data_IF_927808012113
#
_entry.id   IF_927808012113
#
_cell.length_a   1.000
_cell.length_b   1.000
_cell.length_c   1.000
_cell.angle_alpha   90.00
_cell.angle_beta   90.00
_cell.angle_gamma   90.00
#
_symmetry.space_group_name_H-M   'P 1'
#
loop_
_entity.id
_entity.type
_entity.pdbx_description
1 polymer ?
#
# COMPACT_ATOMS: atom_id res chain seq x y z
N UNK A 1 -11.91 -17.19 -0.78
CA UNK A 1 -13.20 -16.74 -0.90
C UNK A 1 -14.27 -16.38 0.65
N UNK A 2 -13.85 -15.61 1.22
CA UNK A 2 -14.93 -15.23 2.48
C UNK A 2 -15.18 -13.94 2.04
N UNK A 3 -16.43 -13.44 1.99
CA UNK A 3 -17.37 -12.18 1.28
C UNK A 3 -17.70 -11.52 3.01
N UNK A 4 -17.45 -12.02 4.15
CA UNK A 4 -17.76 -11.95 5.17
C UNK A 4 -16.14 -11.09 6.31
N UNK A 5 -15.23 -11.35 5.23
CA UNK A 5 -13.90 -11.24 6.07
C UNK A 5 -13.93 -9.84 6.29
N UNK A 6 -13.95 -9.03 7.33
CA UNK A 6 -13.34 -7.65 8.29
C UNK A 6 -11.98 -7.38 7.52
N UNK A 7 -11.94 -6.24 6.46
CA UNK A 7 -10.72 -5.89 6.11
C UNK A 7 -10.42 -4.32 6.20
N UNK A 8 -9.18 -3.96 6.42
CA UNK A 8 -9.13 -2.75 6.70
C UNK A 8 -8.02 -1.62 5.81
N UNK A 9 -8.12 -0.99 5.20
CA UNK A 9 -7.29 -0.32 4.74
C UNK A 9 -6.97 1.14 5.17
N UNK A 10 -5.70 1.08 5.25
CA UNK A 10 -5.17 2.69 5.57
C UNK A 10 -3.87 3.08 5.36
N UNK A 11 -3.25 4.17 5.53
CA UNK A 11 -2.32 4.63 4.71
C UNK A 11 -1.82 4.66 6.44
N UNK A 12 -0.18 4.95 6.52
CA UNK A 12 0.79 5.04 7.35
C UNK A 12 0.24 6.71 8.20
N UNK A 13 0.27 7.45 7.94
CA UNK A 13 -0.42 8.78 8.09
C UNK A 13 -1.48 8.80 8.73
N UNK A 14 -2.50 8.12 8.13
CA UNK A 14 -4.09 7.88 8.47
C UNK A 14 -4.14 7.12 9.85
N UNK A 15 -3.36 5.83 9.87
CA UNK A 15 -3.24 5.39 11.28
C UNK A 15 -2.32 6.13 12.38
N UNK A 16 -1.28 6.74 12.01
CA UNK A 16 -0.80 7.39 12.98
C UNK A 16 -2.07 9.12 13.49
N UNK A 17 -2.51 9.32 12.65
CA UNK A 17 -3.93 10.46 12.61
C UNK A 17 -4.73 9.89 13.77
N UNK A 18 -5.18 9.22 13.57
CA UNK A 18 -6.14 7.93 14.45
C UNK A 18 -5.92 7.52 15.13
N UNK A 19 -4.47 7.12 15.86
CA UNK A 19 -3.95 6.78 17.00
C UNK A 19 -4.01 8.33 18.31
N UNK A 20 -3.09 9.41 17.12
CA UNK A 20 -3.43 10.58 18.05
C UNK A 20 -4.77 11.26 18.40
N UNK A 21 -5.84 11.39 17.38
CA UNK A 21 -6.80 11.35 17.95
C UNK A 21 -7.71 10.55 19.16
N UNK A 22 -7.19 9.62 19.22
CA UNK A 22 -7.81 8.10 19.58
C UNK A 22 -7.26 8.65 21.55
N UNK A 23 -5.75 9.55 21.30
CA UNK A 23 -5.30 9.67 22.62
C UNK A 23 -6.00 10.95 22.86
N UNK A 24 -6.10 11.98 22.12
CA UNK A 24 -7.08 13.07 22.57
C UNK A 24 -8.32 13.32 22.98
N UNK A 25 -8.82 12.30 22.53
CA UNK A 25 -10.31 11.80 22.77
C UNK A 25 -10.57 11.03 24.16
N UNK A 26 -9.06 10.32 24.17
CA UNK A 26 -9.45 9.34 25.26
C UNK A 26 -10.38 7.84 24.97
N UNK A 27 -9.85 7.52 23.45
CA UNK A 27 -10.80 6.81 22.88
C UNK A 27 -9.87 5.19 22.06
N UNK A 28 -8.64 5.31 22.81
CA UNK A 28 -7.32 4.24 22.48
C UNK A 28 -7.98 2.88 22.48
N UNK A 29 -8.98 2.42 23.20
CA UNK A 29 -9.49 1.13 22.98
C UNK A 29 -10.73 1.06 22.10
N UNK A 30 -10.74 2.07 21.26
CA UNK A 30 -12.01 2.06 20.15
C UNK A 30 -11.05 1.53 19.11
N UNK A 31 -10.16 2.45 18.96
CA UNK A 31 -8.51 2.41 18.22
C UNK A 31 -8.20 0.88 18.00
N UNK A 32 -7.99 0.43 19.15
CA UNK A 32 -6.99 -0.81 19.06
C UNK A 32 -8.20 -1.77 18.37
N UNK A 33 -9.65 -1.54 18.91
CA UNK A 33 -10.63 -2.55 18.34
C UNK A 33 -10.66 -2.20 16.90
N UNK A 34 -10.52 -1.54 16.45
CA UNK A 34 -10.51 -1.11 14.81
C UNK A 34 -9.61 -1.50 14.26
N UNK A 35 -8.53 -1.44 14.72
CA UNK A 35 -6.89 -2.29 13.84
C UNK A 35 -6.36 -3.35 14.00
N UNK A 36 -7.02 -3.77 15.22
CA UNK A 36 -6.90 -5.16 15.73
C UNK A 36 -7.79 -6.60 15.77
N UNK A 37 -9.23 -6.01 15.48
CA UNK A 37 -9.80 -6.89 15.27
C UNK A 37 -10.68 -6.82 13.58
N UNK A 38 -9.35 -7.33 12.87
CA UNK A 38 -9.73 -7.74 11.42
C UNK A 38 -9.39 -8.87 11.02
N UNK A 39 -9.66 -8.80 10.03
CA UNK A 39 -9.11 -10.49 8.89
C UNK A 39 -7.87 -10.55 8.46
N UNK A 40 -7.82 -8.81 7.88
CA UNK A 40 -7.13 -8.63 6.68
C UNK A 40 -6.25 -6.72 7.13
N UNK A 41 -5.69 -6.21 7.74
CA UNK A 41 -4.75 -5.26 7.32
C UNK A 41 -3.91 -4.79 6.20
N UNK A 42 -3.99 -3.87 5.37
CA UNK A 42 -3.55 -3.10 4.59
C UNK A 42 -3.14 -2.04 4.88
N UNK A 43 -2.06 -1.85 5.10
CA UNK A 43 -1.23 -0.22 5.43
C UNK A 43 -0.61 0.16 4.46
N UNK A 44 -1.07 1.36 3.91
CA UNK A 44 -0.10 1.94 2.31
C UNK A 44 0.63 3.01 3.02
N UNK A 45 1.95 2.58 2.33
CA UNK A 45 3.18 3.68 2.06
C UNK A 45 3.80 3.83 3.57
N UNK A 46 4.07 2.85 3.81
CA UNK A 46 4.89 2.95 5.65
C UNK A 46 6.51 3.33 5.79
N UNK A 47 7.00 3.82 4.65
CA UNK A 47 7.97 4.98 4.68
C UNK A 47 7.56 6.39 5.80
N UNK A 48 6.24 6.39 5.85
CA UNK A 48 5.77 8.03 6.30
C UNK A 48 5.91 7.58 7.92
N UNK A 49 6.35 6.03 8.39
CA UNK A 49 6.18 5.87 10.03
C UNK A 49 7.47 6.18 10.85
N UNK A 50 8.73 6.65 9.62
CA UNK A 50 10.21 6.53 10.49
C UNK A 50 10.14 7.64 11.18
N UNK A 51 9.49 8.77 11.16
CA UNK A 51 9.65 10.06 12.32
C UNK A 51 8.83 9.74 13.20
N UNK A 52 8.09 9.00 13.26
CA UNK A 52 6.54 9.31 14.35
C UNK A 52 6.86 8.10 15.40
N UNK A 53 7.48 7.87 16.66
CA UNK A 53 7.84 6.98 17.12
C UNK A 53 6.64 6.75 17.95
N UNK A 54 6.21 7.04 18.49
CA UNK A 54 4.84 6.58 19.37
C UNK A 54 3.79 5.86 18.28
N UNK A 55 3.91 6.83 16.78
CA UNK A 55 2.53 5.53 16.02
C UNK A 55 3.58 4.15 15.65
N UNK A 56 4.82 4.26 15.38
CA UNK A 56 5.55 3.18 15.26
C UNK A 56 5.72 1.48 16.50
N UNK A 57 5.74 2.44 17.70
CA UNK A 57 5.33 1.36 18.77
C UNK A 57 3.86 0.80 18.42
N UNK A 58 3.22 1.83 18.99
CA UNK A 58 1.62 1.32 18.67
C UNK A 58 1.02 0.55 17.18
N UNK A 59 1.72 0.94 16.11
CA UNK A 59 2.09 -0.33 14.85
C UNK A 59 2.62 -1.72 15.40
N UNK A 60 3.63 -1.91 15.82
CA UNK A 60 4.18 -2.65 16.70
C UNK A 60 3.15 -3.47 17.03
N UNK A 61 2.54 -2.83 17.72
CA UNK A 61 1.97 -3.59 18.91
C UNK A 61 0.44 -4.33 18.44
N UNK A 62 -0.17 -3.54 17.27
CA UNK A 62 -0.98 -4.12 16.69
C UNK A 62 -0.30 -5.02 15.73
N UNK A 63 0.33 -5.03 14.68
CA UNK A 63 1.18 -5.67 14.02
C UNK A 63 1.45 -7.34 14.77
N UNK A 64 1.81 -7.12 16.24
CA UNK A 64 1.65 -8.26 17.08
C UNK A 64 0.57 -9.15 17.15
N UNK A 65 -0.37 -8.60 17.10
CA UNK A 65 -1.64 -9.05 17.85
C UNK A 65 -2.11 -9.41 16.53
N UNK A 66 -2.09 -8.57 15.75
CA UNK A 66 -2.60 -9.31 14.19
C UNK A 66 -2.03 -10.37 13.87
N UNK A 67 -0.51 -10.84 13.59
CA UNK A 67 0.45 -11.88 13.40
C UNK A 67 0.46 -13.08 14.27
N UNK A 68 -0.09 -12.81 15.67
CA UNK A 68 -0.34 -13.78 17.02
C UNK A 68 -1.65 -14.97 16.87
N UNK A 69 -2.43 -13.40 16.19
CA UNK A 69 -3.90 -14.31 15.65
C UNK A 69 -4.03 -14.72 14.47
N UNK A 70 -3.23 -14.98 13.80
CA UNK A 70 -3.01 -15.35 12.27
C UNK A 70 -3.71 -14.40 11.04
N UNK A 71 -3.98 -12.94 11.63
CA UNK A 71 -4.63 -11.95 10.47
C UNK A 71 -3.72 -11.91 9.34
N UNK A 72 -4.27 -11.64 8.44
CA UNK A 72 -3.52 -11.16 7.64
C UNK A 72 -2.82 -10.11 7.60
N UNK A 73 -1.70 -9.79 7.20
CA UNK A 73 -1.07 -7.99 6.99
C UNK A 73 -0.41 -8.30 5.56
N UNK A 74 -0.77 -6.80 4.75
CA UNK A 74 -0.05 -6.15 3.60
C UNK A 74 0.52 -5.50 3.80
N UNK A 75 1.52 -4.79 3.42
CA UNK A 75 2.41 -3.29 3.60
C UNK A 75 2.89 -3.15 2.59
N UNK A 76 2.67 -1.76 1.97
CA UNK A 76 3.60 -1.35 1.34
C UNK A 76 4.65 -0.07 0.92
N UNK A 77 5.44 -0.49 0.18
CA UNK A 77 6.45 0.41 0.36
C UNK A 77 7.55 1.41 -0.38
N UNK A 78 7.67 2.65 -0.42
CA UNK A 78 8.70 2.85 -1.71
C UNK A 78 10.40 2.84 -1.31
N UNK A 79 10.45 1.88 -0.49
CA UNK A 79 11.95 1.64 0.43
C UNK A 79 11.63 0.74 0.77
N UNK A 80 13.12 -0.34 0.76
CA UNK A 80 13.22 -1.78 1.54
C UNK A 80 13.06 -1.32 3.08
N UNK A 81 12.35 -2.07 3.74
CA UNK A 81 12.38 -1.42 5.36
C UNK A 81 13.79 -1.35 5.87
N UNK A 82 14.69 -1.78 5.32
CA UNK A 82 16.14 -1.27 6.40
C UNK A 82 16.77 -0.13 5.34
N UNK A 83 16.04 0.61 4.30
CA UNK A 83 16.05 1.96 4.09
C UNK A 83 15.55 2.94 4.28
N UNK A 84 14.23 2.54 5.37
CA UNK A 84 13.08 3.47 5.35
C UNK A 84 14.55 4.40 7.09
N UNK A 85 14.33 5.50 6.80
CA UNK A 85 14.94 6.17 7.85
C UNK A 85 14.19 6.34 9.27
N UNK A 86 14.92 6.02 10.51
CA UNK A 86 14.49 6.14 11.69
C UNK A 86 13.62 4.93 11.83
N UNK A 87 12.92 4.37 11.13
CA UNK A 87 12.35 2.80 11.30
C UNK A 87 13.04 2.05 12.52
N UNK A 88 11.92 1.43 13.49
CA UNK A 88 12.77 0.89 14.31
C UNK A 88 13.14 -0.42 14.08
N UNK A 89 14.39 -0.94 14.59
CA UNK A 89 14.78 -2.05 13.86
C UNK A 89 13.95 -3.16 14.46
N UNK A 90 13.24 -3.31 15.24
CA UNK A 90 12.04 -4.65 15.69
C UNK A 90 11.18 -4.40 14.59
N UNK A 91 10.32 -3.45 13.93
CA UNK A 91 9.83 -3.28 12.70
C UNK A 91 10.42 -3.94 11.16
N UNK A 92 11.46 -3.75 10.89
CA UNK A 92 12.42 -3.80 9.65
C UNK A 92 12.72 -5.62 10.02
N UNK A 93 13.08 -6.16 11.09
CA UNK A 93 12.81 -7.60 11.64
C UNK A 93 11.07 -8.24 11.49
N UNK A 94 10.05 -7.48 11.62
CA UNK A 94 8.96 -7.89 11.51
C UNK A 94 8.94 -8.03 9.64
N UNK A 95 9.15 -7.17 8.95
CA UNK A 95 8.86 -6.91 7.45
C UNK A 95 9.62 -7.79 6.73
N UNK A 96 10.63 -8.00 7.26
CA UNK A 96 11.97 -9.23 6.40
C UNK A 96 11.73 -10.92 7.03
N UNK A 97 10.74 -10.56 7.93
CA UNK A 97 10.24 -12.43 7.90
C UNK A 97 8.73 -12.20 7.34
N UNK A 98 8.23 -11.69 6.68
CA UNK A 98 7.05 -11.97 5.70
C UNK A 98 7.58 -12.39 4.37
N UNK A 99 6.82 -12.60 3.04
CA UNK A 99 7.25 -12.18 1.88
C UNK A 99 7.19 -11.17 1.22
N UNK A 100 8.47 -10.60 1.17
CA UNK A 100 8.64 -9.47 0.22
C UNK A 100 8.86 -9.62 -1.21
N UNK A 101 8.10 -8.73 -1.91
CA UNK A 101 8.16 -8.90 -3.45
C UNK A 101 7.80 -6.95 -3.97
N UNK A 102 9.30 -7.18 -4.63
CA UNK A 102 9.50 -6.28 -5.41
C UNK A 102 8.65 -5.75 -6.42
N UNK A 103 7.98 -4.49 -6.77
CA UNK A 103 7.33 -4.19 -8.46
C UNK A 103 7.76 -3.32 -8.58
N UNK A 104 8.75 -3.95 -9.96
CA UNK A 104 9.69 -3.44 -11.06
C UNK A 104 8.67 -2.24 -11.83
N UNK A 105 9.31 -1.23 -12.58
CA UNK A 105 8.64 -0.70 -14.18
C UNK A 105 8.55 -2.19 -15.39
N UNK A 106 7.41 -1.92 -15.67
CA UNK A 106 6.54 -2.62 -16.63
C UNK A 106 7.31 -2.96 -18.17
N UNK A 107 7.75 -3.74 -18.69
CA UNK A 107 8.26 -3.84 -20.19
C UNK A 107 6.95 -3.33 -20.75
N UNK A 108 7.92 -2.89 -22.46
CA UNK A 108 6.85 -2.55 -23.32
C UNK A 108 5.42 -3.46 -23.89
N UNK A 109 5.70 -4.81 -23.66
CA UNK A 109 4.50 -5.39 -23.49
C UNK A 109 3.63 -5.43 -22.74
N UNK A 110 4.20 -5.32 -21.62
CA UNK A 110 3.36 -5.02 -20.61
C UNK A 110 2.56 -3.45 -20.08
N UNK A 111 3.38 -2.71 -20.49
CA UNK A 111 2.75 -1.42 -20.58
C UNK A 111 1.34 -1.02 -21.99
N UNK A 112 2.02 -2.02 -23.08
CA UNK A 112 0.61 -1.91 -23.89
C UNK A 112 -0.63 -2.73 -23.29
N UNK A 113 -0.23 -3.89 -22.77
CA UNK A 113 -1.21 -4.87 -21.87
C UNK A 113 -2.22 -3.61 -20.96
N UNK A 114 -1.34 -2.75 -20.28
CA UNK A 114 -1.92 -1.94 -19.01
C UNK A 114 -2.91 -0.94 -20.33
N UNK A 115 -2.53 -0.32 -21.02
CA UNK A 115 -3.17 0.72 -22.03
C UNK A 115 -4.38 0.26 -22.29
N UNK A 116 -4.01 -0.71 -23.21
CA UNK A 116 -5.79 -1.61 -23.35
C UNK A 116 -6.79 -1.85 -22.70
N UNK A 117 -6.18 -2.67 -21.66
CA UNK A 117 -7.03 -3.10 -20.46
C UNK A 117 -7.86 -1.69 -19.65
N UNK A 118 -7.09 -0.41 -19.95
CA UNK A 118 -7.52 0.68 -19.32
C UNK A 118 -8.33 0.99 -20.37
N UNK A 119 -8.21 1.27 -21.51
CA UNK A 119 -9.27 1.87 -22.89
C UNK A 119 -10.22 0.86 -22.56
N UNK A 120 -9.99 -0.36 -22.42
CA UNK A 120 -11.34 -1.12 -22.31
C UNK A 120 -12.26 -0.88 -21.57
N UNK A 121 -11.41 -0.99 -20.07
CA UNK A 121 -12.50 -0.17 -19.07
C UNK A 121 -12.90 0.90 -18.71
N UNK A 122 -12.75 1.59 -19.65
CA UNK A 122 -13.28 3.37 -20.01
C UNK A 122 -14.40 3.59 -21.25
N UNK A 123 -14.35 2.66 -22.11
CA UNK A 123 -15.13 2.23 -22.97
C UNK A 123 -14.81 2.90 -24.46
N UNK A 124 -13.06 3.38 -24.53
CA UNK A 124 -12.60 4.14 -25.44
C UNK A 124 -12.15 2.97 -26.61
N UNK A 125 -12.07 3.60 -27.96
CA UNK A 125 -12.14 2.68 -29.07
C UNK A 125 -10.93 3.63 -29.37
N UNK A 126 -9.40 3.05 -28.81
CA UNK A 126 -8.04 3.44 -29.36
C UNK A 126 -7.74 2.48 -30.24
N UNK A 127 -6.65 2.85 -31.22
CA UNK A 127 -6.16 2.44 -32.31
C UNK A 127 -5.17 1.22 -31.71
N UNK A 128 -4.67 0.08 -31.48
CA UNK A 128 -3.62 -0.40 -30.91
C UNK A 128 -2.08 0.16 -31.31
N UNK A 129 -2.06 0.57 -32.73
CA UNK A 129 -0.70 1.70 -32.86
C UNK A 129 -0.71 2.57 -32.36
N UNK A 130 -1.05 3.25 -31.51
CA UNK A 130 -1.99 4.28 -30.58
C UNK A 130 -1.38 4.07 -29.32
N UNK A 131 -1.71 3.25 -28.77
CA UNK A 131 -1.20 2.71 -27.63
C UNK A 131 -0.26 2.01 -27.72
N UNK A 132 0.73 1.02 -28.59
CA UNK A 132 1.78 1.05 -29.04
C UNK A 132 2.23 2.34 -28.79
N UNK A 133 2.50 3.21 -29.82
CA UNK A 133 3.24 4.69 -29.86
C UNK A 133 3.28 5.37 -27.93
N UNK A 134 2.55 5.27 -27.32
CA UNK A 134 1.76 6.09 -25.99
C UNK A 134 3.04 5.11 -25.49
N UNK A 135 2.80 3.81 -25.49
CA UNK A 135 3.69 2.91 -24.11
C UNK A 135 5.64 2.84 -24.91
N UNK A 136 5.62 3.47 -26.48
CA UNK A 136 6.98 3.41 -26.45
C UNK A 136 7.38 4.88 -26.30
N UNK A 137 6.81 5.90 -25.73
CA UNK A 137 7.34 7.43 -25.26
C UNK A 137 7.50 7.67 -24.05
N UNK A 138 7.05 6.77 -23.08
CA UNK A 138 6.76 6.60 -21.45
C UNK A 138 7.16 5.48 -20.93
N UNK A 139 8.60 5.36 -20.53
CA UNK A 139 8.99 4.62 -19.40
C UNK A 139 9.48 4.88 -17.96
N UNK A 140 8.53 5.82 -17.58
CA UNK A 140 8.89 6.03 -16.50
C UNK A 140 7.87 5.37 -15.15
N UNK A 141 6.67 5.60 -14.82
CA UNK A 141 5.74 4.48 -14.14
C UNK A 141 4.40 4.58 -15.03
N UNK A 142 3.47 3.68 -14.44
CA UNK A 142 2.40 4.03 -14.70
C UNK A 142 1.08 4.58 -14.93
N UNK A 143 1.27 5.52 -13.70
CA UNK A 143 0.55 6.85 -13.42
C UNK A 143 1.09 7.23 -14.43
N UNK A 144 1.94 7.80 -14.94
CA UNK A 144 2.01 8.83 -16.64
C UNK A 144 1.62 8.22 -17.43
N UNK A 145 1.60 6.81 -17.69
CA UNK A 145 1.75 6.41 -18.79
C UNK A 145 -0.02 6.17 -19.12
N UNK A 146 -0.77 5.94 -17.72
CA UNK A 146 -2.17 5.92 -17.86
C UNK A 146 -2.78 7.76 -17.82
N UNK A 147 -1.99 8.31 -17.59
CA UNK A 147 -2.38 9.90 -17.29
C UNK A 147 -2.37 10.39 -19.15
N UNK A 148 -1.48 9.91 -19.93
CA UNK A 148 -1.18 9.93 -21.53
C UNK A 148 -2.41 9.74 -22.34
N UNK A 149 -2.92 8.23 -21.88
CA UNK A 149 -3.72 7.92 -22.36
C UNK A 149 -5.04 9.04 -22.47
N UNK A 150 -5.53 9.56 -21.32
CA UNK A 150 -6.59 10.45 -20.69
C UNK A 150 -6.55 11.60 -21.42
N UNK A 151 -5.29 12.12 -21.92
CA UNK A 151 -5.00 13.61 -22.56
C UNK A 151 -5.61 12.89 -23.95
N UNK A 152 -5.37 12.02 -24.60
CA UNK A 152 -5.56 11.51 -25.85
C UNK A 152 -7.48 11.69 -26.42
#
# INVERSE_FOLDING_TARGET
NNPAANIKYVTSENFANDFINSIQTKQQEQFRQEYRNVDLLLVDDIQFFGDKEATQEEFFHTFNTLYENMKQIVLTSDRLPNEIPKLQERLVSRFNKGLSVDVTPPDLETRIAILRNKADAEDLSIPDDTLSYIAGQIESNVRDLEGALVRV
#
